data_IF_716611357266
#
_entry.id   IF_716611357266
#
_cell.length_a   1.000
_cell.length_b   1.000
_cell.length_c   1.000
_cell.angle_alpha   90.00
_cell.angle_beta   90.00
_cell.angle_gamma   90.00
#
_symmetry.space_group_name_H-M   'P 1'
#
loop_
_entity.id
_entity.type
_entity.pdbx_description
1 polymer ?
#
# COMPACT_ATOMS: atom_id res chain seq x y z
N UNK A 1 9.72 23.97 28.86
CA UNK A 1 8.38 23.41 28.20
C UNK A 1 8.96 21.69 27.78
N UNK A 2 8.11 21.15 28.29
CA UNK A 2 8.44 19.27 27.92
C UNK A 2 8.04 19.08 26.63
N UNK A 3 9.41 18.49 26.01
CA UNK A 3 8.89 17.52 24.87
C UNK A 3 8.21 16.09 25.33
N UNK A 4 7.16 15.55 24.27
CA UNK A 4 7.38 14.63 24.35
C UNK A 4 7.23 14.28 22.87
N UNK A 5 7.90 13.04 23.24
CA UNK A 5 8.51 12.15 21.71
C UNK A 5 7.79 10.79 22.14
N UNK A 6 6.32 10.81 21.29
CA UNK A 6 5.70 9.71 21.00
C UNK A 6 6.48 8.63 20.67
N UNK A 7 6.78 7.30 20.95
CA UNK A 7 7.45 6.19 19.95
C UNK A 7 6.56 5.27 20.89
N UNK A 8 5.78 4.61 19.20
CA UNK A 8 5.16 3.27 19.02
C UNK A 8 5.91 2.51 18.46
N UNK A 9 6.52 1.35 19.51
CA UNK A 9 6.84 -0.12 18.91
C UNK A 9 5.74 -0.78 19.35
N UNK A 10 5.41 -1.03 18.32
CA UNK A 10 4.46 -2.52 17.78
C UNK A 10 5.30 -3.72 18.28
N UNK A 11 5.10 -4.41 18.63
CA UNK A 11 5.54 -5.68 19.14
C UNK A 11 4.12 -6.21 19.14
N UNK A 12 4.02 -6.92 17.77
CA UNK A 12 2.97 -7.90 17.90
C UNK A 12 3.20 -9.87 18.04
N UNK A 13 2.81 -10.22 19.08
CA UNK A 13 2.92 -11.19 19.69
C UNK A 13 1.64 -11.86 19.06
N UNK A 14 2.52 -12.79 18.05
CA UNK A 14 1.39 -13.88 17.16
C UNK A 14 1.04 -15.03 18.43
N UNK A 15 -0.31 -15.36 18.88
CA UNK A 15 -0.84 -16.54 19.84
C UNK A 15 -2.28 -17.03 19.18
N UNK A 16 -2.30 -17.66 18.40
CA UNK A 16 -3.31 -18.48 17.45
C UNK A 16 -3.63 -19.43 18.92
N UNK A 17 -4.81 -19.60 19.10
CA UNK A 17 -5.15 -20.94 19.83
C UNK A 17 -6.49 -21.14 20.36
N UNK A 18 -7.47 -21.70 19.66
CA UNK A 18 -8.41 -22.49 19.71
C UNK A 18 -9.64 -22.04 19.90
N UNK A 19 -10.63 -21.63 19.15
CA UNK A 19 -12.18 -21.64 19.20
C UNK A 19 -12.72 -22.83 19.23
N UNK A 20 -12.88 -23.79 20.32
CA UNK A 20 -13.42 -25.15 20.25
C UNK A 20 -14.71 -25.21 21.70
N UNK A 21 -15.78 -24.38 21.13
CA UNK A 21 -16.74 -24.67 21.81
C UNK A 21 -18.04 -24.58 21.38
N UNK A 22 -19.44 -25.07 21.17
CA UNK A 22 -19.70 -26.27 21.31
C UNK A 22 -21.05 -26.52 21.06
N UNK A 23 -21.47 -27.94 20.49
CA UNK A 23 -22.65 -28.04 20.13
C UNK A 23 -23.28 -28.93 21.57
N UNK A 24 -24.66 -27.93 21.62
CA UNK A 24 -25.74 -28.20 22.35
C UNK A 24 -27.19 -29.28 21.92
N UNK A 25 -27.16 -29.87 22.02
CA UNK A 25 -28.62 -30.59 21.60
C UNK A 25 -29.92 -29.78 22.10
N UNK A 26 -30.97 -30.72 20.70
CA UNK A 26 -31.80 -30.82 21.45
C UNK A 26 -33.18 -29.67 21.37
N UNK A 27 -34.79 -29.83 20.83
CA UNK A 27 -35.56 -30.99 20.69
C UNK A 27 -36.78 -30.56 19.88
N UNK A 28 -36.96 -31.54 19.02
CA UNK A 28 -38.58 -31.82 18.51
C UNK A 28 -39.54 -31.26 18.39
N UNK A 29 -40.21 -31.11 17.59
CA UNK A 29 -41.81 -31.85 17.39
C UNK A 29 -42.46 -31.79 15.95
N UNK A 30 -42.77 -32.95 15.86
CA UNK A 30 -43.94 -33.34 14.61
C UNK A 30 -44.84 -32.05 14.07
N UNK A 31 -45.41 -32.12 13.07
CA UNK A 31 -46.76 -32.99 12.40
C UNK A 31 -47.18 -32.30 11.01
N UNK A 32 -47.15 -33.08 10.41
CA UNK A 32 -48.31 -33.39 9.15
C UNK A 32 -49.26 -32.17 8.93
N UNK A 33 -49.14 -31.46 7.42
CA UNK A 33 -50.07 -31.76 6.13
C UNK A 33 -50.44 -30.39 5.56
N UNK A 34 -50.66 -30.60 4.06
CA UNK A 34 -51.63 -30.12 3.26
C UNK A 34 -51.03 -28.73 2.50
N UNK A 35 -50.84 -28.74 1.21
CA UNK A 35 -51.43 -27.94 -0.06
C UNK A 35 -52.13 -26.31 0.05
N UNK A 36 -51.57 -25.59 0.25
CA UNK A 36 -52.84 -24.54 -0.73
C UNK A 36 -51.59 -23.63 -1.98
N UNK A 37 -52.47 -23.27 -3.29
CA UNK A 37 -51.84 -22.45 -3.79
C UNK A 37 -51.30 -20.97 -3.95
N UNK A 38 -50.34 -20.59 -4.89
CA UNK A 38 -50.16 -19.21 -5.35
C UNK A 38 -49.49 -18.39 -4.31
N UNK A 39 -48.66 -18.13 -4.49
CA UNK A 39 -47.62 -17.19 -4.39
C UNK A 39 -46.77 -16.48 -5.83
N UNK A 40 -47.16 -15.48 -6.08
CA UNK A 40 -46.11 -14.99 -7.37
C UNK A 40 -44.68 -14.44 -6.90
N UNK A 41 -43.68 -15.87 -7.02
CA UNK A 41 -42.51 -15.02 -7.17
C UNK A 41 -42.28 -14.29 -7.97
N UNK A 42 -42.07 -12.86 -7.46
CA UNK A 42 -41.48 -11.74 -8.27
C UNK A 42 -39.66 -12.66 -8.21
N UNK A 43 -39.26 -12.48 -9.30
CA UNK A 43 -38.13 -12.69 -9.36
C UNK A 43 -37.06 -11.52 -8.63
N UNK A 44 -37.37 -11.76 -7.58
CA UNK A 44 -35.32 -11.60 -6.86
C UNK A 44 -34.31 -11.98 -8.17
N UNK A 45 -34.10 -10.95 -8.99
CA UNK A 45 -32.61 -11.59 -9.70
C UNK A 45 -31.78 -11.21 -8.40
N UNK A 46 -31.14 -12.06 -7.32
CA UNK A 46 -30.07 -12.20 -6.91
C UNK A 46 -28.84 -11.25 -8.25
N UNK A 47 -28.79 -10.30 -7.83
CA UNK A 47 -27.83 -9.33 -8.46
C UNK A 47 -26.68 -10.24 -7.73
N UNK A 48 -26.23 -11.26 -9.05
CA UNK A 48 -25.15 -11.98 -8.25
C UNK A 48 -23.95 -10.73 -7.86
N UNK A 49 -23.80 -10.63 -6.53
CA UNK A 49 -22.50 -10.00 -6.27
C UNK A 49 -21.44 -10.40 -6.54
N UNK A 50 -20.95 -9.73 -8.08
CA UNK A 50 -19.79 -10.27 -8.57
C UNK A 50 -18.88 -9.71 -7.73
N UNK A 51 -18.38 -10.80 -7.02
CA UNK A 51 -16.91 -10.56 -6.06
C UNK A 51 -15.68 -9.39 -6.75
N UNK A 52 -16.04 -8.19 -6.28
CA UNK A 52 -14.84 -7.74 -6.45
C UNK A 52 -13.32 -8.39 -6.53
N UNK A 53 -12.74 -7.46 -8.01
CA UNK A 53 -11.05 -8.05 -8.24
C UNK A 53 -10.65 -7.32 -7.16
N UNK A 54 -8.89 -8.04 -7.04
CA UNK A 54 -8.47 -7.82 -6.72
C UNK A 54 -6.61 -7.65 -7.28
N UNK A 55 -7.19 -7.15 -8.62
CA UNK A 55 -5.97 -6.60 -9.68
C UNK A 55 -6.41 -5.25 -9.31
N UNK A 56 -5.13 -4.47 -9.09
CA UNK A 56 -5.68 -3.31 -9.08
C UNK A 56 -5.40 -2.26 -10.31
N UNK A 57 -5.73 -3.28 -11.72
CA UNK A 57 -5.34 -2.52 -12.69
C UNK A 57 -7.04 -2.75 -13.14
N UNK A 58 -7.93 -3.01 -12.36
CA UNK A 58 -9.63 -2.90 -12.67
C UNK A 58 -9.82 -1.75 -12.49
N UNK A 59 -9.70 -0.90 -11.36
CA UNK A 59 -10.07 0.11 -10.94
C UNK A 59 -8.78 1.74 -11.39
N UNK A 60 -9.65 2.65 -10.95
CA UNK A 60 -8.88 3.92 -11.28
C UNK A 60 -7.55 4.06 -9.98
N UNK A 61 -6.39 4.34 -10.72
CA UNK A 61 -5.43 5.25 -10.02
C UNK A 61 -6.03 6.05 -8.88
N UNK A 62 -5.96 5.86 -7.70
CA UNK A 62 -5.56 7.01 -6.83
C UNK A 62 -7.16 7.18 -6.51
N UNK A 63 -7.90 5.88 -6.64
CA UNK A 63 -8.90 5.65 -5.30
C UNK A 63 -9.10 4.75 -4.51
N UNK A 64 -10.31 4.86 -4.01
CA UNK A 64 -10.26 3.50 -2.77
C UNK A 64 -10.15 1.81 -3.05
N UNK A 65 -10.59 1.94 -4.46
CA UNK A 65 -10.82 0.77 -4.72
C UNK A 65 -9.72 0.32 -5.57
N UNK A 66 -8.80 0.79 -5.95
CA UNK A 66 -7.50 0.59 -6.21
C UNK A 66 -6.95 0.61 -5.20
N UNK A 67 -6.69 1.05 -4.32
CA UNK A 67 -5.68 1.47 -2.61
C UNK A 67 -6.36 -0.19 -2.28
N UNK A 68 -7.65 -0.36 -2.05
CA UNK A 68 -8.03 -2.13 -1.42
C UNK A 68 -7.28 -3.08 -2.48
N UNK A 69 -7.48 -2.66 -3.57
CA UNK A 69 -6.93 -4.26 -4.44
C UNK A 69 -5.58 -4.53 -4.50
N UNK A 70 -4.88 -3.06 -4.34
CA UNK A 70 -3.09 -2.85 -3.91
C UNK A 70 -3.16 -3.84 -2.54
N UNK A 71 -3.83 -3.26 -1.51
CA UNK A 71 -3.44 -3.66 -0.22
C UNK A 71 -3.90 -5.29 -0.13
N UNK A 72 -5.21 -5.57 -0.57
CA UNK A 72 -5.76 -7.06 -0.71
C UNK A 72 -4.26 -8.06 -1.42
N UNK A 73 -3.62 -7.93 -2.49
CA UNK A 73 -2.85 -8.12 -2.77
C UNK A 73 -1.28 -8.33 -2.04
N UNK A 74 -0.99 -7.21 -1.39
CA UNK A 74 -0.28 -7.28 -0.69
C UNK A 74 0.07 -8.04 0.47
N UNK A 75 -1.39 -8.24 0.87
CA UNK A 75 -1.85 -8.97 2.30
C UNK A 75 -1.98 -10.27 1.94
N UNK A 76 -2.17 -10.52 1.02
CA UNK A 76 -3.15 -12.07 0.52
C UNK A 76 -4.27 -11.92 0.55
N UNK A 77 -5.44 -11.01 0.57
CA UNK A 77 -6.67 -11.33 1.20
C UNK A 77 -7.31 -11.24 -0.22
N UNK A 78 -8.85 -11.70 0.04
CA UNK A 78 -10.06 -11.27 -0.72
C UNK A 78 -10.12 -9.58 -0.89
N UNK A 79 -10.78 -9.48 -1.69
CA UNK A 79 -10.92 -8.08 -1.57
C UNK A 79 -11.76 -7.63 -0.90
N UNK A 80 -12.90 -8.69 0.12
CA UNK A 80 -14.28 -8.09 0.45
C UNK A 80 -13.60 -8.13 1.96
N UNK A 81 -12.31 -9.15 2.59
CA UNK A 81 -11.52 -8.68 3.72
C UNK A 81 -11.18 -7.75 3.56
N UNK A 82 -10.18 -7.28 2.83
CA UNK A 82 -9.34 -5.85 2.73
C UNK A 82 -10.45 -4.46 3.34
N UNK A 83 -11.33 -4.27 2.23
CA UNK A 83 -12.73 -4.03 2.61
C UNK A 83 -13.02 -3.69 4.30
N UNK A 84 -13.42 -5.44 4.18
CA UNK A 84 -13.25 -5.13 6.08
C UNK A 84 -12.31 -4.22 7.39
N UNK A 85 -11.59 -4.94 6.82
CA UNK A 85 -10.38 -4.15 7.51
C UNK A 85 -10.13 -2.98 7.48
N UNK A 86 -9.95 -2.48 5.92
CA UNK A 86 -10.21 -1.09 6.02
C UNK A 86 -11.60 -0.40 6.25
N UNK A 87 -12.72 -0.70 6.76
CA UNK A 87 -13.63 -0.26 7.93
C UNK A 87 -13.25 -0.45 9.33
N UNK A 88 -12.49 -1.43 9.06
CA UNK A 88 -12.28 -1.75 11.02
C UNK A 88 -11.36 -0.26 11.16
N UNK A 89 -10.18 -0.08 10.12
CA UNK A 89 -9.04 0.62 10.62
C UNK A 89 -9.50 1.87 10.83
N UNK A 90 -10.20 2.56 9.82
CA UNK A 90 -11.23 4.31 9.21
C UNK A 90 -11.84 4.22 9.97
N UNK A 91 -12.61 3.51 11.13
CA UNK A 91 -14.03 3.66 11.97
C UNK A 91 -13.06 4.36 13.57
N UNK A 92 -11.73 3.73 14.08
CA UNK A 92 -10.87 4.05 14.71
C UNK A 92 -10.16 5.88 14.40
N UNK A 93 -10.32 6.29 13.61
CA UNK A 93 -9.58 7.86 12.94
C UNK A 93 -10.62 8.74 13.73
N UNK A 94 -10.10 9.67 14.61
CA UNK A 94 -11.23 10.70 15.03
C UNK A 94 -11.02 11.46 14.62
N UNK A 95 -12.35 11.93 13.28
CA UNK A 95 -12.51 12.74 12.56
C UNK A 95 -12.46 14.19 13.06
N UNK A 96 -12.33 15.54 13.20
CA UNK A 96 -13.92 16.57 12.54
C UNK A 96 -14.25 16.63 11.64
N UNK A 97 -15.39 17.23 12.17
CA UNK A 97 -16.31 17.85 11.42
C UNK A 97 -16.22 18.08 9.87
N UNK A 98 -14.91 18.56 9.98
CA UNK A 98 -14.61 19.63 8.83
C UNK A 98 -13.50 18.26 8.02
N UNK A 99 -13.28 16.99 8.49
CA UNK A 99 -11.96 16.22 7.73
C UNK A 99 -12.85 15.10 7.61
N UNK A 100 -11.86 14.86 6.17
CA UNK A 100 -12.43 13.50 5.41
C UNK A 100 -11.25 12.65 4.81
N UNK A 101 -11.72 11.34 4.81
CA UNK A 101 -10.57 10.14 4.38
C UNK A 101 -10.34 10.42 3.10
N UNK A 102 -8.98 10.60 2.37
CA UNK A 102 -9.06 10.41 1.00
C UNK A 102 -7.91 9.25 0.61
N UNK A 103 -7.85 9.09 -0.49
CA UNK A 103 -7.15 8.18 -1.30
C UNK A 103 -6.46 8.81 -2.08
N UNK A 104 -4.79 8.51 -2.54
CA UNK A 104 -4.29 9.04 -3.81
C UNK A 104 -3.10 7.95 -4.01
N UNK A 105 -2.79 7.96 -5.18
CA UNK A 105 -1.60 7.07 -5.58
C UNK A 105 -0.28 8.06 -6.24
N UNK A 106 0.53 7.81 -5.09
CA UNK A 106 1.62 8.61 -6.22
C UNK A 106 2.93 7.95 -6.49
N UNK A 107 3.53 8.29 -7.49
CA UNK A 107 4.30 7.64 -8.42
C UNK A 107 5.19 9.13 -8.87
N UNK A 108 6.91 8.90 -8.43
CA UNK A 108 7.34 10.21 -8.81
C UNK A 108 8.77 9.80 -8.67
N UNK A 109 9.80 10.29 -9.55
CA UNK A 109 10.86 10.63 -9.09
C UNK A 109 11.17 10.80 -8.17
N UNK A 110 12.67 10.03 -7.12
CA UNK A 110 12.95 10.14 -5.94
C UNK A 110 14.79 10.40 -5.86
N UNK A 111 14.68 10.52 -7.01
CA UNK A 111 16.71 11.03 -6.84
C UNK A 111 17.40 10.13 -7.82
N UNK A 112 18.76 9.27 -7.89
CA UNK A 112 19.32 8.48 -8.62
C UNK A 112 20.21 8.05 -7.71
N UNK A 113 21.20 6.74 -8.37
CA UNK A 113 21.82 5.90 -7.68
C UNK A 113 23.08 6.47 -8.81
N UNK A 114 24.82 6.25 -8.31
CA UNK A 114 25.55 6.69 -9.10
C UNK A 114 27.10 5.81 -9.08
N UNK A 115 27.52 5.43 -9.84
CA UNK A 115 28.36 5.34 -9.69
C UNK A 115 29.89 6.32 -9.02
N UNK A 116 29.51 7.43 -9.64
CA UNK A 116 30.31 8.34 -8.92
C UNK A 116 31.45 9.16 -10.63
N UNK A 117 31.46 7.92 -11.51
CA UNK A 117 32.07 7.77 -12.64
C UNK A 117 31.44 8.02 -13.92
N UNK A 118 29.92 8.84 -14.05
CA UNK A 118 29.40 9.22 -15.25
C UNK A 118 28.10 8.00 -14.87
N UNK A 119 28.07 6.60 -14.60
CA UNK A 119 27.06 6.29 -14.27
C UNK A 119 25.87 6.38 -13.54
N UNK A 120 25.02 6.99 -13.84
CA UNK A 120 23.90 7.39 -13.12
C UNK A 120 21.96 6.66 -13.49
N UNK A 121 21.79 6.36 -11.91
CA UNK A 121 20.32 5.86 -13.05
C UNK A 121 19.45 6.22 -12.08
N UNK A 122 18.46 6.69 -12.64
CA UNK A 122 17.09 7.60 -11.50
C UNK A 122 16.17 6.67 -11.19
N UNK A 123 15.69 7.03 -10.41
CA UNK A 123 15.03 6.23 -9.09
C UNK A 123 13.52 6.60 -9.04
N UNK A 124 12.65 6.16 -8.57
CA UNK A 124 11.53 6.15 -8.41
C UNK A 124 10.70 5.70 -7.67
N UNK A 125 9.50 6.60 -6.58
CA UNK A 125 8.88 6.23 -5.26
C UNK A 125 7.55 5.94 -5.96
N UNK A 126 7.09 4.98 -5.49
CA UNK A 126 5.82 5.02 -6.12
C UNK A 126 4.62 4.27 -4.52
N UNK A 127 3.86 4.59 -4.54
CA UNK A 127 2.44 4.13 -2.98
C UNK A 127 1.32 4.64 -3.34
N UNK A 128 0.81 3.50 -2.90
CA UNK A 128 -0.92 4.07 -2.53
C UNK A 128 -1.10 4.35 -0.76
N UNK A 129 -2.11 5.78 -1.08
CA UNK A 129 -1.65 6.95 -0.21
C UNK A 129 -3.14 7.09 0.38
N UNK A 130 -3.54 6.46 2.15
CA UNK A 130 -4.70 6.84 2.59
C UNK A 130 -4.12 7.98 3.21
N UNK A 131 -5.11 9.25 3.34
CA UNK A 131 -4.39 10.22 3.94
C UNK A 131 -6.16 11.25 4.47
N UNK A 132 -5.51 12.06 5.55
CA UNK A 132 -6.68 13.04 5.91
C UNK A 132 -6.85 14.04 5.09
N UNK A 133 -8.10 15.09 4.72
CA UNK A 133 -7.74 15.99 4.50
C UNK A 133 -8.79 17.03 5.13
N UNK A 134 -8.84 18.36 5.15
CA UNK A 134 -9.40 19.16 5.25
C UNK A 134 -10.48 19.43 4.45
N UNK A 135 -11.80 19.65 4.65
CA UNK A 135 -13.18 19.63 3.34
C UNK A 135 -13.04 21.28 2.82
N UNK A 136 -12.91 22.54 3.63
CA UNK A 136 -12.80 23.75 3.11
C UNK A 136 -12.13 23.70 2.30
N UNK A 137 -10.63 23.52 2.21
CA UNK A 137 -9.57 24.12 1.36
C UNK A 137 -8.53 22.87 0.93
N UNK A 138 -9.37 21.67 0.86
CA UNK A 138 -8.30 20.54 0.59
C UNK A 138 -6.93 20.06 0.94
N UNK A 139 -6.66 20.84 2.32
CA UNK A 139 -5.56 21.10 3.06
C UNK A 139 -5.53 19.60 3.56
N UNK A 140 -3.98 18.75 3.69
CA UNK A 140 -3.74 17.36 3.57
C UNK A 140 -2.91 17.95 5.16
N UNK A 141 -4.13 16.64 6.05
CA UNK A 141 -3.60 17.27 7.73
C UNK A 141 -3.03 16.02 7.94
N UNK A 142 -2.94 14.73 7.38
CA UNK A 142 -2.42 13.65 7.85
C UNK A 142 -2.21 12.67 6.96
N UNK A 143 -0.83 11.90 6.70
CA UNK A 143 -0.79 10.36 6.03
C UNK A 143 -1.64 9.36 7.13
N UNK A 144 -2.15 8.69 6.86
CA UNK A 144 -2.59 7.77 8.07
C UNK A 144 -2.01 6.35 7.77
N UNK A 145 -1.83 5.86 6.08
CA UNK A 145 -1.38 4.38 5.98
C UNK A 145 -1.39 5.03 4.54
N UNK A 146 -0.09 3.99 4.17
CA UNK A 146 0.61 3.74 2.78
C UNK A 146 0.42 1.93 2.47
N UNK A 147 0.04 1.69 1.23
CA UNK A 147 0.07 0.65 0.97
C UNK A 147 1.15 -0.20 -0.27
N UNK A 148 1.87 -0.68 -0.81
CA UNK A 148 2.82 -1.12 -1.83
C UNK A 148 4.04 0.22 -1.73
N UNK A 149 3.96 0.63 -0.51
CA UNK A 149 5.34 1.46 -0.75
C UNK A 149 6.38 0.71 -1.30
N UNK A 150 7.32 1.51 -2.53
CA UNK A 150 8.10 0.77 -3.32
C UNK A 150 9.41 1.66 -4.12
N UNK A 151 10.11 1.49 -4.27
CA UNK A 151 11.47 1.89 -5.02
C UNK A 151 11.40 0.92 -6.29
N UNK A 152 11.62 2.04 -7.36
CA UNK A 152 11.86 1.34 -8.66
C UNK A 152 12.79 2.52 -9.70
N UNK A 153 13.14 1.58 -10.56
CA UNK A 153 13.80 2.58 -11.89
C UNK A 153 13.20 2.09 -12.83
N UNK A 154 13.14 3.29 -13.32
CA UNK A 154 12.27 3.37 -14.32
C UNK A 154 12.74 3.19 -15.77
N UNK A 155 14.01 3.45 -16.37
CA UNK A 155 14.98 3.26 -17.12
C UNK A 155 15.63 1.70 -16.75
N UNK A 156 15.21 0.64 -15.63
CA UNK A 156 15.84 -0.40 -15.62
C UNK A 156 14.79 -1.63 -15.74
N UNK A 157 14.52 -2.47 -16.33
CA UNK A 157 13.32 -3.14 -15.62
C UNK A 157 14.12 -4.47 -15.12
N UNK A 158 13.05 -5.08 -14.35
CA UNK A 158 13.56 -5.95 -13.37
C UNK A 158 14.84 -5.84 -12.33
N UNK A 159 14.57 -4.39 -11.76
CA UNK A 159 15.34 -3.84 -11.04
C UNK A 159 14.30 -4.48 -9.72
N UNK A 160 15.15 -5.02 -8.75
CA UNK A 160 14.49 -5.00 -7.17
C UNK A 160 15.10 -3.87 -6.05
N UNK A 161 14.14 -3.66 -5.25
CA UNK A 161 14.25 -3.11 -4.11
C UNK A 161 14.40 -3.37 -2.74
N UNK A 162 15.11 -3.51 -1.87
CA UNK A 162 14.56 -3.99 -0.12
C UNK A 162 14.81 -2.67 0.52
N UNK A 163 13.81 -2.32 1.17
CA UNK A 163 13.51 -1.27 1.62
C UNK A 163 12.98 -1.36 3.67
N UNK A 164 13.58 -0.15 3.94
CA UNK A 164 12.59 -0.13 5.43
C UNK A 164 11.19 0.13 5.25
N UNK A 165 10.38 0.03 5.96
CA UNK A 165 9.75 0.78 6.79
C UNK A 165 9.62 2.10 6.28
N UNK A 166 7.97 2.99 5.70
CA UNK A 166 8.52 4.55 5.30
C UNK A 166 8.59 5.16 6.52
N UNK A 167 8.96 6.29 6.60
CA UNK A 167 9.30 7.26 7.81
C UNK A 167 8.47 8.51 6.78
N UNK A 168 7.45 9.18 7.85
CA UNK A 168 6.86 10.07 7.23
C UNK A 168 6.77 11.44 8.12
N UNK A 169 7.13 12.03 7.78
CA UNK A 169 7.70 13.50 8.52
C UNK A 169 6.45 14.88 7.91
N UNK A 170 5.52 15.47 8.86
CA UNK A 170 5.28 16.60 8.22
C UNK A 170 6.16 17.79 7.97
N UNK A 171 6.52 18.52 6.87
CA UNK A 171 6.75 19.84 6.34
C UNK A 171 5.87 20.92 6.33
N UNK A 172 6.13 22.35 6.01
CA UNK A 172 5.19 23.35 5.38
C UNK A 172 4.62 23.16 4.28
N UNK A 173 5.07 21.99 3.00
CA UNK A 173 3.93 21.97 2.34
C UNK A 173 3.72 21.21 1.98
N UNK A 174 3.41 20.15 2.94
CA UNK A 174 3.17 18.71 2.73
C UNK A 174 3.75 17.62 3.73
N UNK A 175 4.04 16.51 3.48
CA UNK A 175 4.58 15.24 4.01
C UNK A 175 5.64 14.70 3.24
N UNK A 176 6.84 14.93 4.12
CA UNK A 176 8.22 14.02 3.34
C UNK A 176 8.06 12.40 4.00
N UNK A 177 7.74 11.55 3.13
CA UNK A 177 7.80 10.24 2.88
C UNK A 177 9.25 9.73 2.39
N UNK A 178 9.84 9.03 3.32
CA UNK A 178 11.47 8.50 2.84
C UNK A 178 11.27 7.07 3.55
N UNK A 179 12.10 6.11 2.75
CA UNK A 179 12.53 4.90 2.73
C UNK A 179 14.00 4.86 2.63
N UNK A 180 14.75 3.91 3.20
CA UNK A 180 16.26 3.50 3.19
C UNK A 180 16.05 2.18 2.88
N UNK A 181 16.93 1.96 1.61
CA UNK A 181 17.45 0.83 1.13
C UNK A 181 18.45 0.27 -0.15
N UNK A 182 18.31 -0.59 -0.42
CA UNK A 182 19.45 -1.06 -1.64
C UNK A 182 18.80 -1.82 -2.92
N UNK A 183 19.62 -1.47 -3.64
CA UNK A 183 18.73 -1.42 -5.26
C UNK A 183 19.46 -2.87 -5.60
N UNK A 184 18.69 -4.04 -6.28
CA UNK A 184 20.19 -4.44 -7.18
C UNK A 184 18.84 -4.55 -8.91
N UNK A 185 20.04 -4.62 -9.59
CA UNK A 185 19.48 -4.19 -11.25
C UNK A 185 20.50 -4.57 -11.81
N UNK A 186 20.43 -4.90 -13.16
CA UNK A 186 21.61 -5.36 -14.37
C UNK A 186 21.20 -4.07 -15.26
N UNK A 187 22.53 -3.80 -15.56
CA UNK A 187 22.74 -2.67 -16.76
C UNK A 187 22.99 -3.32 -17.91
N UNK A 188 22.74 -3.22 -19.06
CA UNK A 188 23.24 -3.68 -20.54
C UNK A 188 24.93 -2.71 -20.58
N UNK A 189 25.57 -2.74 -20.18
CA UNK A 189 26.86 -1.81 -20.22
C UNK A 189 28.46 -2.58 -19.45
N UNK A 190 29.24 -3.23 -19.77
CA UNK A 190 30.21 -3.98 -19.06
C UNK A 190 31.17 -2.79 -18.51
N UNK A 191 31.02 -1.63 -19.11
CA UNK A 191 31.90 -0.53 -18.55
C UNK A 191 32.17 0.14 -17.03
N UNK A 192 30.47 -0.54 -16.19
CA UNK A 192 30.16 -0.31 -14.92
C UNK A 192 31.34 -0.41 -14.33
N UNK A 193 31.89 0.37 -13.39
CA UNK A 193 32.98 0.49 -12.27
C UNK A 193 31.70 0.34 -10.95
N UNK A 194 32.80 -0.05 -10.00
CA UNK A 194 32.01 -0.12 -8.53
C UNK A 194 32.24 1.06 -8.12
N UNK A 195 32.13 2.24 -7.10
CA UNK A 195 32.69 3.15 -6.59
C UNK A 195 31.12 4.01 -6.15
N UNK A 196 30.94 5.18 -5.56
CA UNK A 196 29.68 5.99 -5.13
C UNK A 196 28.97 4.99 -4.69
N UNK A 197 27.43 5.25 -4.90
CA UNK A 197 26.55 4.13 -4.70
C UNK A 197 26.67 3.17 -4.92
N UNK A 198 27.78 2.45 -5.72
CA UNK A 198 27.28 1.02 -6.06
C UNK A 198 28.36 0.28 -5.30
N UNK A 199 28.05 -0.29 -4.70
CA UNK A 199 28.71 -1.34 -3.53
C UNK A 199 29.33 -2.70 -3.79
N UNK A 200 28.40 -3.08 -5.55
CA UNK A 200 29.33 -4.41 -5.80
C UNK A 200 28.74 -4.31 -7.28
N UNK A 201 29.46 -4.43 -8.44
CA UNK A 201 29.69 -4.77 -9.56
C UNK A 201 30.27 -5.76 -10.38
N UNK A 202 29.30 -6.88 -10.53
CA UNK A 202 30.16 -7.76 -11.37
C UNK A 202 29.54 -7.84 -12.64
N UNK A 203 30.58 -8.10 -13.81
CA UNK A 203 30.55 -7.69 -15.22
C UNK A 203 30.65 -9.14 -16.07
N UNK A 204 29.75 -8.94 -16.69
CA UNK A 204 29.79 -10.74 -17.53
C UNK A 204 29.48 -10.63 -18.66
N UNK A 205 30.21 -10.94 -19.57
CA UNK A 205 29.86 -10.21 -20.90
C UNK A 205 29.16 -8.81 -21.13
N UNK A 206 28.11 -8.68 -21.59
CA UNK A 206 27.94 -6.60 -22.08
C UNK A 206 27.03 -6.35 -20.98
N UNK A 207 27.03 -7.59 -19.80
CA UNK A 207 25.96 -7.12 -18.74
C UNK A 207 27.01 -6.49 -17.35
N UNK A 208 26.43 -5.64 -16.61
CA UNK A 208 26.95 -5.64 -15.13
C UNK A 208 25.96 -5.40 -14.26
N UNK A 209 25.42 -6.38 -13.35
CA UNK A 209 24.70 -6.40 -12.13
C UNK A 209 25.32 -6.20 -11.20
N UNK A 210 24.85 -4.80 -11.14
CA UNK A 210 24.94 -4.21 -9.75
C UNK A 210 23.95 -4.17 -8.27
N UNK A 211 24.53 -3.97 -7.17
CA UNK A 211 23.77 -3.40 -5.69
C UNK A 211 24.56 -2.48 -5.26
N UNK A 212 23.69 -2.11 -4.58
CA UNK A 212 23.89 -0.51 -4.22
C UNK A 212 24.27 -0.56 -2.78
N UNK A 213 25.20 0.43 -2.05
CA UNK A 213 24.73 0.38 -1.01
C UNK A 213 23.74 1.44 -0.49
N UNK A 214 22.95 1.06 1.13
CA UNK A 214 21.45 1.82 1.32
C UNK A 214 22.06 2.76 1.43
N UNK A 215 20.94 3.53 0.88
CA UNK A 215 20.49 5.34 0.43
C UNK A 215 19.01 5.44 1.17
N UNK A 216 19.03 6.74 2.01
CA UNK A 216 17.38 7.40 2.09
C UNK A 216 16.81 7.98 0.40
N UNK A 217 15.62 7.40 0.08
CA UNK A 217 14.95 8.18 -0.80
C UNK A 217 13.97 8.67 -0.17
N UNK A 218 13.30 10.09 -1.10
CA UNK A 218 12.41 10.74 -0.31
C UNK A 218 11.70 11.74 -1.49
N UNK A 219 11.02 11.35 -1.33
CA UNK A 219 9.13 12.65 -1.93
C UNK A 219 8.86 13.43 -1.17
N UNK A 220 8.23 14.66 -1.27
CA UNK A 220 7.03 15.67 -0.86
C UNK A 220 5.72 14.96 -1.26
N UNK A 221 4.83 14.48 -0.17
CA UNK A 221 3.33 14.54 -0.94
C UNK A 221 2.31 15.34 -0.43
N UNK A 222 1.61 16.42 -1.23
CA UNK A 222 1.20 17.30 -0.86
C UNK A 222 0.71 17.37 -2.13
N UNK A 223 -0.64 18.80 -1.73
CA UNK A 223 -1.91 18.91 -2.21
C UNK A 223 -2.13 18.70 -3.82
N UNK A 224 -0.74 19.08 -4.41
CA UNK A 224 -0.88 19.03 -5.94
C UNK A 224 -0.68 17.55 -6.82
N UNK A 225 -0.34 16.32 -5.68
CA UNK A 225 0.04 15.09 -5.98
C UNK A 225 -1.23 14.42 -6.40
N UNK A 226 -2.36 14.81 -5.46
CA UNK A 226 -3.98 14.44 -5.44
C UNK A 226 -4.94 14.20 -6.52
N UNK A 227 -3.86 15.22 -7.28
CA UNK A 227 -4.97 15.60 -9.07
C UNK A 227 -3.85 15.60 -9.87
N UNK A 228 -4.27 14.11 -10.58
CA UNK A 228 -3.89 13.77 -12.16
C UNK A 228 -4.94 13.08 -13.00
#
# INVERSE_FOLDING_TARGET
>A
MKRRSIKYIGLVLLCVAGYMFMAACGQDKESAVRNDEGSVLSGETEAKDVEKSTDPADYEIGTRDHYLAVWAQEKGLSYVEAESQERLETDKIALSEEEAIGYATVDKECGSVSNGSGCNVKTAFSADIRYIYRKPDGEITAIDNLADAKIYLPEVPGATAQISDPNIYQEERGFRISVTGTLSFTLENADVTQGGEFSSVETSRNQSNVITTAKTFAILFQQSDIQK
#
